data_IF_507375509265
#
_entry.id   IF_507375509265
#
_cell.length_a   1.000
_cell.length_b   1.000
_cell.length_c   1.000
_cell.angle_alpha   90.00
_cell.angle_beta   90.00
_cell.angle_gamma   90.00
#
_symmetry.space_group_name_H-M   'P 1'
#
loop_
_entity.id
_entity.type
_entity.pdbx_description
1 polymer ?
#
# COMPACT_ATOMS: atom_id res chain seq x y z
N UNK A 1 38.13 -46.17 -0.45
CA UNK A 1 37.72 -44.87 -0.40
C UNK A 1 37.45 -44.30 0.77
N UNK A 2 38.58 -43.47 1.30
CA UNK A 2 38.57 -42.49 3.03
C UNK A 2 37.12 -41.63 2.86
N UNK A 3 36.36 -41.95 3.05
CA UNK A 3 35.16 -41.03 3.62
C UNK A 3 35.62 -39.69 4.49
N UNK A 4 35.92 -39.08 4.32
CA UNK A 4 36.21 -38.01 5.01
C UNK A 4 34.87 -37.50 5.49
N UNK A 5 34.40 -37.29 6.57
CA UNK A 5 33.56 -36.81 7.24
C UNK A 5 33.78 -34.91 7.99
N UNK A 6 32.44 -34.38 7.83
CA UNK A 6 32.83 -32.93 8.26
C UNK A 6 33.33 -32.84 10.19
N UNK A 7 34.14 -31.85 10.51
CA UNK A 7 34.45 -32.10 11.90
C UNK A 7 33.43 -30.70 12.46
N UNK A 8 33.16 -30.83 13.61
CA UNK A 8 31.93 -30.33 14.79
C UNK A 8 32.67 -28.55 14.38
N UNK A 9 34.08 -27.77 14.23
CA UNK A 9 34.20 -27.12 14.04
C UNK A 9 34.30 -25.99 13.24
N UNK A 10 34.14 -27.06 11.87
CA UNK A 10 33.19 -26.71 10.31
C UNK A 10 32.43 -26.54 10.31
N UNK A 11 31.26 -27.17 11.15
CA UNK A 11 30.07 -26.90 11.15
C UNK A 11 29.56 -25.93 11.94
N UNK A 12 30.36 -25.36 13.27
CA UNK A 12 30.15 -24.52 14.22
C UNK A 12 30.31 -23.14 13.67
N UNK A 13 31.95 -23.17 12.91
CA UNK A 13 32.17 -21.72 11.54
C UNK A 13 30.88 -21.30 10.64
N UNK A 14 30.52 -22.31 10.18
CA UNK A 14 29.16 -22.16 9.13
C UNK A 14 28.28 -21.81 9.90
N UNK A 15 27.57 -22.00 10.65
CA UNK A 15 26.34 -21.48 11.43
C UNK A 15 26.81 -20.17 11.78
N UNK A 16 27.47 -19.71 12.27
CA UNK A 16 28.17 -18.28 12.91
C UNK A 16 28.18 -17.97 11.75
N UNK A 17 28.88 -17.90 10.85
CA UNK A 17 28.76 -16.66 9.29
C UNK A 17 26.97 -16.92 8.90
N UNK A 18 26.93 -17.59 8.79
CA UNK A 18 25.04 -17.63 8.94
C UNK A 18 24.05 -16.67 9.22
N UNK A 19 24.42 -17.17 11.36
CA UNK A 19 23.87 -15.96 11.97
C UNK A 19 24.18 -14.58 11.80
N UNK A 20 25.46 -14.09 11.63
CA UNK A 20 25.90 -12.65 11.14
C UNK A 20 25.33 -12.32 10.09
N UNK A 21 25.11 -13.20 8.78
CA UNK A 21 24.65 -12.80 7.33
C UNK A 21 22.93 -12.65 7.52
N UNK A 22 22.55 -13.03 8.60
CA UNK A 22 21.00 -13.13 8.74
C UNK A 22 20.63 -12.26 9.55
N UNK A 23 21.12 -11.85 10.18
CA UNK A 23 21.21 -11.02 11.41
C UNK A 23 20.71 -9.55 10.61
N UNK A 24 21.62 -9.53 9.48
CA UNK A 24 21.66 -7.97 9.14
C UNK A 24 20.77 -7.79 7.60
N UNK A 25 20.38 -9.28 7.08
CA UNK A 25 19.54 -9.30 5.61
C UNK A 25 18.11 -9.20 6.21
N UNK A 26 17.77 -9.97 7.79
CA UNK A 26 16.25 -9.99 7.68
C UNK A 26 15.47 -8.97 8.12
N UNK A 27 15.93 -7.94 8.33
CA UNK A 27 14.97 -6.67 8.81
C UNK A 27 14.85 -6.13 7.52
N UNK A 28 15.88 -6.05 6.24
CA UNK A 28 16.15 -5.60 5.40
C UNK A 28 14.93 -5.94 4.60
N UNK A 29 15.03 -7.60 4.53
CA UNK A 29 13.79 -8.62 3.60
C UNK A 29 12.12 -7.91 4.17
N UNK A 30 12.27 -7.77 5.25
CA UNK A 30 11.14 -7.78 5.59
C UNK A 30 10.40 -6.90 5.63
N UNK A 31 11.60 -5.28 5.74
CA UNK A 31 10.98 -4.02 4.46
C UNK A 31 10.55 -4.05 3.42
N UNK A 32 11.26 -4.52 2.46
CA UNK A 32 11.20 -5.25 1.07
C UNK A 32 9.50 -5.76 0.76
N UNK A 33 9.60 -7.01 1.64
CA UNK A 33 8.21 -7.52 1.55
C UNK A 33 6.89 -6.51 2.20
N UNK A 34 7.11 -5.54 3.17
CA UNK A 34 6.22 -4.38 3.31
C UNK A 34 5.84 -3.77 2.17
N UNK A 35 7.22 -3.00 1.41
CA UNK A 35 7.20 -2.23 0.39
C UNK A 35 6.38 -2.89 -0.81
N UNK A 36 6.53 -4.23 -0.99
CA UNK A 36 5.94 -4.70 -2.11
C UNK A 36 4.30 -4.61 -1.80
N UNK A 37 4.12 -5.00 -0.93
CA UNK A 37 2.87 -5.32 -0.29
C UNK A 37 1.76 -4.21 -0.58
N UNK A 38 2.23 -3.17 0.01
CA UNK A 38 2.31 -1.57 -0.73
C UNK A 38 1.92 -1.08 -1.67
N UNK A 39 2.88 -1.49 -2.92
CA UNK A 39 2.22 -1.11 -3.75
C UNK A 39 1.47 -1.83 -5.08
N UNK A 40 1.40 -3.11 -4.53
CA UNK A 40 0.00 -3.62 -4.90
C UNK A 40 -1.14 -2.55 -4.72
N UNK A 41 -1.51 -2.21 -2.95
CA UNK A 41 -2.73 -1.60 -2.48
C UNK A 41 -2.68 -0.47 -3.46
N UNK A 42 -1.18 -0.01 -3.73
CA UNK A 42 -1.52 1.31 -4.08
C UNK A 42 -1.93 1.38 -5.69
N UNK A 43 -1.67 -0.08 -6.49
CA UNK A 43 -2.19 -0.12 -7.68
C UNK A 43 -3.73 -0.34 -7.46
N UNK A 44 -3.88 -1.18 -6.48
CA UNK A 44 -5.38 -1.55 -6.74
C UNK A 44 -6.21 -0.24 -6.41
N UNK A 45 -5.63 0.76 -5.45
CA UNK A 45 -6.05 1.69 -5.67
C UNK A 45 -6.10 3.15 -6.42
N UNK A 46 -5.32 3.15 -7.29
CA UNK A 46 -5.41 3.58 -8.55
C UNK A 46 -6.56 3.33 -9.79
N UNK A 47 -6.50 1.81 -9.93
CA UNK A 47 -7.61 1.44 -10.48
C UNK A 47 -8.53 1.74 -9.87
N UNK A 48 -8.87 1.48 -9.18
CA UNK A 48 -10.55 1.86 -8.09
C UNK A 48 -10.71 3.82 -8.65
N UNK A 49 -9.79 4.77 -8.13
CA UNK A 49 -9.82 5.80 -8.30
C UNK A 49 -10.13 6.20 -9.88
N UNK A 50 -9.51 5.69 -10.98
CA UNK A 50 -9.99 5.76 -12.27
C UNK A 50 -10.91 4.92 -12.74
N UNK A 51 -11.50 4.09 -12.31
CA UNK A 51 -13.16 3.29 -12.70
C UNK A 51 -13.79 4.53 -11.72
N UNK A 52 -13.86 4.89 -10.68
CA UNK A 52 -14.93 5.81 -9.77
C UNK A 52 -14.91 7.32 -11.02
N UNK A 53 -13.38 8.25 -11.39
CA UNK A 53 -13.85 9.31 -12.27
C UNK A 53 -14.48 8.82 -13.02
N UNK A 54 -14.95 7.66 -14.08
CA UNK A 54 -15.14 7.54 -15.41
C UNK A 54 -16.83 7.41 -15.04
N UNK A 55 -17.19 6.43 -14.25
CA UNK A 55 -18.51 6.57 -13.08
C UNK A 55 -18.83 8.02 -12.86
N UNK A 56 -18.46 8.53 -12.50
CA UNK A 56 -18.50 9.95 -11.67
C UNK A 56 -18.97 10.78 -13.34
N UNK A 57 -17.78 10.44 -14.48
CA UNK A 57 -18.02 11.22 -15.93
C UNK A 57 -18.93 10.97 -16.17
N UNK A 58 -19.18 9.81 -16.50
CA UNK A 58 -20.61 8.93 -17.24
C UNK A 58 -22.50 9.68 -16.33
N UNK A 59 -22.34 10.17 -15.15
CA UNK A 59 -23.33 10.60 -14.72
C UNK A 59 -23.11 11.79 -13.69
N UNK A 60 -22.91 12.64 -14.35
CA UNK A 60 -23.03 14.37 -13.96
C UNK A 60 -23.67 14.88 -13.12
N UNK A 61 -25.27 14.00 -12.76
CA UNK A 61 -25.95 14.57 -11.63
C UNK A 61 -25.80 13.65 -10.60
N UNK A 62 -25.18 12.92 -10.16
CA UNK A 62 -24.83 12.24 -9.36
C UNK A 62 -22.99 11.84 -8.43
N UNK A 63 -23.48 12.17 -7.45
CA UNK A 63 -22.13 11.78 -6.50
C UNK A 63 -21.12 10.53 -6.56
N UNK A 64 -19.94 11.52 -6.29
CA UNK A 64 -19.00 9.79 -6.66
C UNK A 64 -19.56 8.67 -6.22
N UNK A 65 -19.16 7.53 -6.62
CA UNK A 65 -19.86 6.09 -6.38
C UNK A 65 -19.37 5.54 -5.20
N UNK A 66 -20.34 5.18 -4.59
CA UNK A 66 -19.91 4.40 -2.88
C UNK A 66 -19.92 3.12 -2.86
N UNK A 67 -19.69 2.39 -3.93
CA UNK A 67 -19.98 1.17 -3.79
C UNK A 67 -19.12 0.02 -5.25
N UNK A 68 -18.46 -0.71 -4.91
CA UNK A 68 -18.06 -1.45 -5.84
C UNK A 68 -18.66 -1.75 -7.19
N UNK A 69 -20.40 -1.96 -6.83
CA UNK A 69 -21.18 -2.36 -7.77
C UNK A 69 -20.96 -1.14 -8.91
N UNK A 70 -21.36 -0.10 -8.54
CA UNK A 70 -21.02 1.00 -9.45
C UNK A 70 -20.24 1.10 -10.82
N UNK A 71 -19.17 0.70 -10.11
CA UNK A 71 -17.85 0.48 -11.04
C UNK A 71 -17.94 -0.43 -11.75
N UNK A 72 -16.87 0.28 -13.51
CA UNK A 72 -17.11 -0.71 -14.41
C UNK A 72 -15.71 -1.78 -14.74
N UNK A 73 -15.36 -1.93 -13.25
CA UNK A 73 -14.06 -3.15 -12.74
C UNK A 73 -15.40 -4.02 -11.88
N UNK A 74 -14.79 -5.59 -12.48
CA UNK A 74 -15.19 -6.52 -11.68
C UNK A 74 -13.56 -7.34 -10.64
N UNK A 75 -13.91 -6.65 -9.66
CA UNK A 75 -13.08 -7.96 -8.68
C UNK A 75 -13.28 -8.92 -7.73
N UNK A 76 -13.28 -10.07 -8.70
CA UNK A 76 -13.85 -11.57 -8.54
C UNK A 76 -14.22 -11.81 -7.36
N UNK A 77 -12.66 -11.77 -6.49
CA UNK A 77 -12.63 -12.31 -5.00
C UNK A 77 -12.82 -11.37 -3.72
N UNK A 78 -14.04 -9.75 -4.52
CA UNK A 78 -14.14 -9.21 -3.38
C UNK A 78 -15.49 -9.52 -2.48
N UNK A 79 -15.32 -9.02 -1.29
CA UNK A 79 -16.56 -9.53 -0.58
C UNK A 79 -17.09 -8.38 -0.42
N UNK A 80 -18.33 -7.97 0.29
CA UNK A 80 -19.20 -7.04 0.24
C UNK A 80 -19.45 -5.83 -1.09
N UNK A 81 -19.79 -6.09 -2.07
CA UNK A 81 -19.23 -5.33 -3.11
C UNK A 81 -20.47 -4.13 -3.49
N UNK A 82 -21.47 -4.28 -2.64
CA UNK A 82 -22.82 -3.50 -2.52
C UNK A 82 -22.75 -2.34 -1.60
N UNK A 83 -21.67 -2.76 -0.32
CA UNK A 83 -21.03 -1.53 0.44
C UNK A 83 -20.01 -0.40 0.46
N UNK A 84 -19.94 0.28 0.89
CA UNK A 84 -19.14 1.29 0.80
C UNK A 84 -17.31 0.67 1.68
N UNK A 85 -17.89 -0.06 1.69
CA UNK A 85 -16.42 -1.01 3.05
C UNK A 85 -16.72 -2.38 2.26
N UNK A 86 -15.92 -2.84 1.38
CA UNK A 86 -15.66 -4.15 0.85
C UNK A 86 -13.89 -4.71 1.12
N UNK A 87 -13.57 -5.82 1.14
CA UNK A 87 -12.25 -6.60 1.05
C UNK A 87 -11.59 -7.23 -0.10
N UNK A 88 -10.97 -7.01 -0.52
CA UNK A 88 -10.26 -7.39 -1.42
C UNK A 88 -8.94 -7.72 -1.23
N UNK A 89 -8.32 -9.24 -1.46
CA UNK A 89 -6.72 -9.85 -0.75
C UNK A 89 -6.92 -9.20 0.52
N UNK A 90 -5.63 -9.01 1.05
CA UNK A 90 -5.55 -8.51 1.95
C UNK A 90 -5.50 -7.12 2.89
N UNK A 91 -6.55 -6.37 2.11
CA UNK A 91 -6.63 -5.27 2.53
C UNK A 91 -7.44 -4.78 2.44
N UNK A 92 -8.34 -3.39 3.17
CA UNK A 92 -10.01 -3.33 3.40
C UNK A 92 -10.13 -1.91 2.16
N UNK A 93 -10.81 -1.64 1.62
CA UNK A 93 -11.53 -0.54 0.82
C UNK A 93 -12.89 0.27 1.17
N UNK A 94 -12.46 1.31 1.24
CA UNK A 94 -13.50 2.37 1.80
C UNK A 94 -14.02 3.52 0.96
N UNK A 95 -14.58 3.42 0.24
CA UNK A 95 -15.18 4.48 -0.60
C UNK A 95 -16.16 5.43 0.08
N UNK A 96 -16.15 7.08 -0.08
CA UNK A 96 -17.27 7.89 0.14
C UNK A 96 -16.79 8.74 -0.90
N UNK A 97 -18.00 9.97 -0.62
CA UNK A 97 -18.35 10.74 -1.77
C UNK A 97 -16.85 11.76 -2.04
N UNK A 98 -16.10 11.80 -0.94
CA UNK A 98 -14.86 12.36 -1.23
C UNK A 98 -13.55 11.77 -1.57
N UNK A 99 -13.58 10.39 -1.46
CA UNK A 99 -12.02 9.62 -1.52
C UNK A 99 -11.97 8.39 -1.44
N UNK A 100 -11.02 7.52 -1.76
CA UNK A 100 -11.27 5.82 -1.83
C UNK A 100 -10.05 5.99 -0.54
N UNK A 101 -10.37 5.23 0.08
CA UNK A 101 -9.14 5.04 1.42
C UNK A 101 -8.61 3.52 0.93
N UNK A 102 -7.87 3.06 1.09
CA UNK A 102 -7.17 1.48 1.41
C UNK A 102 -6.39 1.45 2.74
N UNK A 103 -6.48 0.09 3.55
CA UNK A 103 -5.72 0.11 4.72
C UNK A 103 -5.49 -1.57 4.59
N UNK A 104 -4.82 -1.84 5.33
CA UNK A 104 -4.27 -3.53 5.64
C UNK A 104 -5.09 -3.83 6.38
N UNK A 105 -5.71 -5.10 6.28
CA UNK A 105 -7.10 -5.70 6.99
C UNK A 105 -6.54 -5.76 8.24
N UNK A 106 -5.03 -6.70 8.83
CA UNK A 106 -4.55 -6.75 10.05
C UNK A 106 -3.77 -5.81 10.39
N UNK A 107 -3.59 -4.91 11.47
CA UNK A 107 -2.61 -4.05 11.64
C UNK A 107 -2.60 -2.87 10.88
N UNK A 108 -3.43 -2.26 10.82
CA UNK A 108 -3.72 -1.01 9.92
C UNK A 108 -2.64 -0.02 9.91
N UNK A 109 -1.73 -0.23 10.03
CA UNK A 109 -0.29 0.68 10.30
C UNK A 109 -0.44 1.53 9.52
N UNK A 110 -0.84 1.59 8.67
CA UNK A 110 -0.78 2.47 7.23
C UNK A 110 -2.06 2.60 6.34
N UNK A 111 -1.96 3.51 5.85
CA UNK A 111 -3.19 3.61 5.11
C UNK A 111 -3.27 5.07 3.55
N UNK A 112 -3.11 4.56 2.14
CA UNK A 112 -3.34 5.24 1.35
C UNK A 112 -4.49 6.02 1.18
N UNK A 113 -4.66 6.79 0.73
CA UNK A 113 -6.18 7.84 0.28
C UNK A 113 -5.85 8.56 -1.14
N UNK A 114 -7.05 7.90 -1.70
CA UNK A 114 -6.71 8.72 -3.20
C UNK A 114 -8.16 9.85 -3.59
N UNK A 115 -8.50 10.91 -3.26
CA UNK A 115 -8.93 11.61 -3.10
C UNK A 115 -9.62 12.03 -5.08
N UNK A 116 -10.33 12.25 -4.60
CA UNK A 116 -11.47 12.85 -5.61
C UNK A 116 -11.01 14.37 -6.30
N UNK A 117 -10.87 14.68 -7.51
CA UNK A 117 -10.68 15.83 -8.29
C UNK A 117 -11.82 16.98 -7.39
N UNK A 118 -11.31 18.10 -7.29
CA UNK A 118 -12.23 19.23 -7.24
C UNK A 118 -12.92 19.22 -5.62
N UNK A 119 -13.00 18.18 -4.56
CA UNK A 119 -12.87 17.75 -3.46
C UNK A 119 -11.62 18.55 -2.27
N UNK A 120 -11.99 19.01 -1.15
CA UNK A 120 -11.23 19.09 -0.27
C UNK A 120 -9.97 19.92 -0.55
N UNK A 121 -9.51 20.51 -1.75
CA UNK A 121 -7.76 21.01 -2.10
C UNK A 121 -6.96 20.04 -2.48
N UNK A 122 -7.09 18.46 -2.19
CA UNK A 122 -6.02 18.03 -2.77
C UNK A 122 -5.80 17.30 -4.25
N UNK A 123 -7.01 17.83 -4.93
CA UNK A 123 -6.99 17.67 -6.75
C UNK A 123 -6.76 16.63 -7.04
N UNK A 124 -7.49 15.35 -6.72
CA UNK A 124 -7.01 14.25 -7.48
C UNK A 124 -6.05 13.17 -6.70
N UNK A 125 -4.65 13.41 -6.02
CA UNK A 125 -3.90 13.45 -5.50
C UNK A 125 -4.21 12.27 -4.64
N UNK A 126 -3.09 10.94 -4.57
CA UNK A 126 -3.23 9.83 -3.82
C UNK A 126 -2.40 10.27 -2.38
N UNK A 127 -2.47 9.82 -0.96
CA UNK A 127 -1.69 10.56 -0.15
C UNK A 127 -1.18 9.11 0.58
N UNK A 128 -0.40 9.25 1.51
CA UNK A 128 0.07 8.02 2.47
C UNK A 128 0.08 8.58 4.04
N UNK A 129 -0.86 7.58 5.04
CA UNK A 129 -0.50 8.07 6.09
C UNK A 129 0.23 6.94 6.99
N UNK A 130 0.73 7.15 7.88
CA UNK A 130 1.46 5.56 8.40
C UNK A 130 1.73 6.14 10.33
N UNK A 131 1.70 5.47 11.35
CA UNK A 131 2.24 5.27 12.14
C UNK A 131 3.42 5.41 12.39
N UNK A 132 4.67 5.45 13.68
CA UNK A 132 5.76 6.15 13.87
C UNK A 132 6.14 4.71 13.04
N UNK A 133 6.04 3.38 13.25
CA UNK A 133 6.99 2.30 12.74
C UNK A 133 6.77 2.12 11.11
N UNK A 134 5.74 2.95 10.46
CA UNK A 134 5.49 2.57 9.31
C UNK A 134 5.73 3.51 7.96
N UNK A 135 5.93 5.00 8.86
CA UNK A 135 6.15 6.13 8.74
C UNK A 135 7.36 6.47 7.20
N UNK A 136 8.66 5.86 8.06
CA UNK A 136 9.42 5.29 6.11
C UNK A 136 8.86 4.43 5.19
N UNK A 137 7.91 3.85 5.16
CA UNK A 137 7.16 3.37 4.09
C UNK A 137 6.42 4.46 3.04
N UNK A 138 5.74 5.36 3.70
CA UNK A 138 5.38 6.73 3.02
C UNK A 138 6.55 7.50 2.60
N UNK A 139 7.41 8.25 3.59
CA UNK A 139 8.79 8.66 2.96
C UNK A 139 9.40 8.03 1.82
N UNK A 140 9.40 6.33 1.58
CA UNK A 140 10.12 5.79 0.53
C UNK A 140 9.32 5.89 -0.68
N UNK A 141 7.95 6.30 -0.77
CA UNK A 141 7.30 6.64 -1.84
C UNK A 141 6.65 8.05 -2.13
N UNK A 142 7.05 8.69 -1.12
CA UNK A 142 6.88 10.32 -1.37
C UNK A 142 6.84 10.95 -2.91
N UNK A 143 6.28 12.02 -3.18
CA UNK A 143 6.64 12.96 -4.07
C UNK A 143 7.58 13.82 -3.77
N UNK A 144 8.78 14.02 -4.37
CA UNK A 144 9.79 14.88 -3.77
C UNK A 144 9.43 16.41 -4.11
N UNK A 145 10.08 17.65 -3.83
CA UNK A 145 9.66 19.01 -4.50
C UNK A 145 11.45 18.84 -5.26
N UNK A 146 11.46 20.18 -5.34
CA UNK A 146 12.96 20.18 -5.78
C UNK A 146 14.00 20.25 -5.45
N UNK A 147 13.83 20.51 -3.85
CA UNK A 147 15.06 20.40 -3.08
C UNK A 147 14.95 18.84 -2.26
N UNK A 148 14.22 17.90 -2.84
CA UNK A 148 14.29 16.73 -2.34
C UNK A 148 13.79 16.45 -1.06
N UNK A 149 12.70 17.39 -1.04
CA UNK A 149 12.10 16.65 0.22
C UNK A 149 10.65 15.98 0.22
N UNK A 150 9.99 15.17 0.94
CA UNK A 150 8.82 14.99 0.52
C UNK A 150 7.58 15.99 0.62
N UNK A 151 6.72 15.63 -0.21
CA UNK A 151 5.62 17.00 -0.26
C UNK A 151 4.71 16.37 0.45
N UNK A 152 4.11 17.01 1.19
CA UNK A 152 3.16 17.10 2.26
C UNK A 152 1.82 17.97 2.17
N UNK A 153 0.57 17.55 2.60
CA UNK A 153 -0.37 18.31 2.29
C UNK A 153 -1.31 17.79 3.37
N UNK A 154 -1.87 18.58 4.73
CA UNK A 154 -2.69 18.15 5.99
C UNK A 154 -2.05 17.45 6.39
N UNK A 155 -0.54 17.55 6.52
CA UNK A 155 -0.06 16.62 7.33
C UNK A 155 0.40 14.98 6.38
N UNK A 156 -0.31 14.82 5.80
CA UNK A 156 0.01 13.60 4.66
C UNK A 156 0.71 13.77 3.95
N UNK A 157 1.39 12.49 3.41
CA UNK A 157 2.57 12.57 2.05
C UNK A 157 1.85 12.35 1.03
N UNK A 158 2.43 12.79 0.04
CA UNK A 158 1.73 12.55 -1.94
C UNK A 158 2.63 11.83 -1.87
N UNK A 159 2.16 10.81 -2.79
CA UNK A 159 2.44 9.77 -3.34
C UNK A 159 2.42 9.71 -4.50
N UNK A 160 3.75 9.29 -5.71
CA UNK A 160 3.59 9.52 -7.08
C UNK A 160 2.97 8.09 -7.55
#
# INVERSE_FOLDING_TARGET
MKNKGFTLIEMLAVVLIIAMLVSVALPKYKRSVVRAEAMEALTNLRTLQDAALRAKAANTQRAAPLSLNELDIDLFDASNKNSSTFIFGRYRYIMTSTFIRVQKRTNANYAFIAYYPDLNGMGGEITCTGNTDTLWLCESMCREDSAGNCVKKQGQYIIN
#
